data_IF_847921745981
#
_entry.id   IF_847921745981
#
_cell.length_a   1.000
_cell.length_b   1.000
_cell.length_c   1.000
_cell.angle_alpha   90.00
_cell.angle_beta   90.00
_cell.angle_gamma   90.00
#
_symmetry.space_group_name_H-M   'P 1'
#
loop_
_entity.id
_entity.type
_entity.pdbx_description
1 polymer ?
#
# COMPACT_ATOMS: atom_id res chain seq x y z
N UNK A 1 13.49 35.38 1.20
CA UNK A 1 12.59 34.27 0.73
C UNK A 1 11.67 34.30 0.11
N UNK A 2 11.95 33.45 -1.32
CA UNK A 2 11.25 33.63 -2.33
C UNK A 2 10.29 32.30 -2.02
N UNK A 3 8.74 32.52 -1.57
CA UNK A 3 7.86 32.24 -1.70
C UNK A 3 7.49 31.39 -2.90
N UNK A 4 6.81 30.38 -3.57
CA UNK A 4 7.16 29.47 -4.14
C UNK A 4 5.61 30.33 -4.43
N UNK A 5 4.75 30.17 -5.93
CA UNK A 5 3.72 30.77 -6.32
C UNK A 5 2.43 29.39 -6.72
N UNK A 6 3.20 28.61 -6.75
CA UNK A 6 2.68 27.33 -6.12
C UNK A 6 1.98 26.83 -4.95
N UNK A 7 0.82 27.42 -4.61
CA UNK A 7 0.11 26.76 -3.46
C UNK A 7 -0.14 25.40 -3.24
N UNK A 8 0.05 24.98 -2.24
CA UNK A 8 -0.78 23.28 -1.97
C UNK A 8 -1.32 23.28 -2.98
N UNK A 9 -0.82 22.15 -3.53
CA UNK A 9 -1.75 21.29 -4.42
C UNK A 9 -3.31 20.98 -4.35
N UNK A 10 -4.04 21.82 -5.08
CA UNK A 10 -5.82 21.78 -5.11
C UNK A 10 -5.77 20.51 -5.93
N UNK A 11 -6.62 19.38 -4.42
CA UNK A 11 -7.18 17.82 -5.26
C UNK A 11 -8.27 18.52 -6.02
N UNK A 12 -8.42 18.03 -7.52
CA UNK A 12 -9.14 18.34 -8.19
C UNK A 12 -9.86 17.11 -8.87
N UNK A 13 -11.08 16.79 -7.90
CA UNK A 13 -11.61 15.47 -8.12
C UNK A 13 -12.35 15.47 -9.68
N UNK A 14 -11.48 15.38 -10.47
CA UNK A 14 -11.50 14.80 -12.09
C UNK A 14 -12.33 13.37 -12.37
N UNK A 15 -12.89 13.31 -13.38
CA UNK A 15 -13.56 12.11 -13.84
C UNK A 15 -12.53 10.72 -13.15
N UNK A 16 -11.26 10.47 -13.29
CA UNK A 16 -10.26 9.83 -13.42
C UNK A 16 -10.70 9.63 -11.46
N UNK A 17 -10.29 10.62 -10.82
CA UNK A 17 -9.65 10.50 -9.44
C UNK A 17 -11.37 9.90 -8.81
N UNK A 18 -12.35 10.38 -9.07
CA UNK A 18 -14.32 9.94 -9.32
C UNK A 18 -13.64 8.18 -8.96
N UNK A 19 -13.34 7.77 -9.87
CA UNK A 19 -13.16 6.00 -10.31
C UNK A 19 -12.26 5.61 -9.37
N UNK A 20 -10.77 6.00 -9.52
CA UNK A 20 -10.15 6.02 -8.57
C UNK A 20 -10.45 5.46 -7.02
N UNK A 21 -10.90 6.79 -6.32
CA UNK A 21 -11.07 6.75 -5.38
C UNK A 21 -12.30 5.66 -4.83
N UNK A 22 -13.34 5.70 -6.01
CA UNK A 22 -14.19 4.64 -5.89
C UNK A 22 -13.23 3.31 -5.46
N UNK A 23 -12.22 2.61 -6.16
CA UNK A 23 -11.66 1.61 -6.02
C UNK A 23 -11.30 1.70 -4.65
N UNK A 24 -10.09 2.51 -4.23
CA UNK A 24 -9.80 2.40 -2.80
C UNK A 24 -10.77 2.45 -1.69
N UNK A 25 -12.01 3.03 -2.00
CA UNK A 25 -13.06 2.74 -1.14
C UNK A 25 -13.72 1.35 -0.91
N UNK A 26 -13.71 0.93 -2.50
CA UNK A 26 -14.56 -0.68 -2.43
C UNK A 26 -13.75 -1.60 -1.44
N UNK A 27 -12.29 -1.68 -1.46
CA UNK A 27 -10.77 -1.91 -1.34
C UNK A 27 -11.29 -2.35 0.47
N UNK A 28 -10.99 -0.47 0.64
CA UNK A 28 -11.27 -0.29 2.11
C UNK A 28 -12.93 -1.07 2.70
N UNK A 29 -13.79 -0.58 1.99
CA UNK A 29 -15.18 -0.97 3.16
C UNK A 29 -15.19 -3.04 3.17
N UNK A 30 -14.80 -3.47 1.87
CA UNK A 30 -14.99 -4.53 1.81
C UNK A 30 -13.63 -5.68 2.06
N UNK A 31 -12.53 -4.91 2.92
CA UNK A 31 -11.61 -5.14 3.51
C UNK A 31 -11.09 -6.60 1.97
N UNK A 32 -11.21 -6.12 0.44
CA UNK A 32 -10.80 -7.22 -0.44
C UNK A 32 -9.59 -6.34 -0.91
N UNK A 33 -8.83 -6.83 -2.01
CA UNK A 33 -7.53 -6.92 -2.73
C UNK A 33 -7.95 -6.51 -3.97
N UNK A 34 -7.17 -4.92 -4.19
CA UNK A 34 -7.37 -4.69 -5.74
C UNK A 34 -5.77 -4.33 -5.94
N UNK A 35 -6.20 -4.43 -7.50
CA UNK A 35 -4.69 -3.99 -8.19
C UNK A 35 -5.03 -3.26 -9.46
N UNK A 36 -4.59 -1.68 -8.66
CA UNK A 36 -5.45 -0.39 -9.60
C UNK A 36 -3.71 -0.04 -10.27
N UNK A 37 -3.85 0.10 -11.77
CA UNK A 37 -2.80 -0.28 -12.49
C UNK A 37 -3.34 1.77 -13.29
N UNK A 38 -2.81 2.87 -13.25
CA UNK A 38 -2.87 4.13 -14.24
C UNK A 38 -1.92 4.26 -14.88
N UNK A 39 -1.96 5.58 -15.80
CA UNK A 39 -0.93 6.46 -16.27
C UNK A 39 -0.37 6.84 -15.20
N UNK A 40 1.61 6.82 -15.45
CA UNK A 40 2.11 7.58 -14.82
C UNK A 40 1.62 9.10 -15.09
N UNK A 41 1.41 9.83 -13.89
CA UNK A 41 1.34 11.49 -13.69
C UNK A 41 -0.16 11.71 -13.64
N UNK A 42 -0.92 10.46 -13.61
CA UNK A 42 -2.97 10.58 -13.93
C UNK A 42 -3.22 11.14 -12.46
N UNK A 43 -2.42 11.13 -11.72
CA UNK A 43 -3.07 11.98 -10.26
C UNK A 43 -3.14 11.14 -9.35
N UNK A 44 -2.83 9.62 -9.18
CA UNK A 44 -3.19 8.55 -7.94
C UNK A 44 -2.86 9.17 -6.65
N UNK A 45 -1.36 9.54 -6.54
CA UNK A 45 -0.72 10.15 -5.15
C UNK A 45 -1.73 11.22 -4.58
N UNK A 46 -2.13 11.81 -5.22
CA UNK A 46 -3.30 13.06 -5.23
C UNK A 46 -4.33 12.69 -4.38
N UNK A 47 -5.15 11.25 -5.23
CA UNK A 47 -6.41 10.67 -4.82
C UNK A 47 -6.09 9.39 -3.23
N UNK A 48 -4.59 9.45 -3.54
CA UNK A 48 -4.40 8.32 -2.17
C UNK A 48 -4.43 9.52 -1.34
N UNK A 49 -3.76 10.50 -1.30
CA UNK A 49 -3.81 11.52 0.01
C UNK A 49 -4.95 12.04 0.20
N UNK A 50 -5.66 12.01 -0.45
CA UNK A 50 -7.17 12.95 -0.19
C UNK A 50 -8.21 11.72 0.59
N UNK A 51 -7.89 10.45 0.11
CA UNK A 51 -8.34 9.30 0.85
C UNK A 51 -7.92 9.29 2.36
N UNK A 52 -6.52 9.26 2.47
CA UNK A 52 -6.33 8.97 3.96
C UNK A 52 -5.86 10.29 4.54
N UNK A 53 -6.52 11.75 4.57
CA UNK A 53 -6.92 12.68 4.82
C UNK A 53 -8.28 12.60 5.47
N UNK A 54 -9.27 12.12 4.33
CA UNK A 54 -10.87 11.64 5.07
C UNK A 54 -11.08 10.60 5.94
N UNK A 55 -10.31 9.36 5.74
CA UNK A 55 -10.47 7.98 6.28
C UNK A 55 -9.28 8.35 8.20
N UNK A 56 -8.49 8.99 7.79
CA UNK A 56 -7.32 8.78 8.76
C UNK A 56 -6.27 8.30 8.65
N UNK A 57 -5.08 8.90 8.76
CA UNK A 57 -3.71 8.30 7.86
C UNK A 57 -3.75 6.50 8.37
N UNK A 58 -4.35 6.34 9.70
CA UNK A 58 -3.26 5.42 10.66
C UNK A 58 -5.09 4.04 10.05
N UNK A 59 -6.14 4.51 9.63
CA UNK A 59 -7.39 3.81 9.23
C UNK A 59 -7.36 3.19 8.06
N UNK A 60 -6.42 4.73 6.77
CA UNK A 60 -5.80 3.84 5.64
C UNK A 60 -4.69 4.40 5.66
N UNK A 61 -3.83 3.25 5.60
CA UNK A 61 -2.12 3.37 5.67
C UNK A 61 -2.14 3.31 3.97
N UNK A 62 -1.34 4.09 3.94
CA UNK A 62 -0.75 4.47 2.64
C UNK A 62 1.13 4.30 2.97
N UNK A 63 1.44 3.70 1.90
CA UNK A 63 2.77 3.64 1.91
C UNK A 63 3.62 3.57 0.26
N UNK A 64 5.04 4.05 0.21
CA UNK A 64 5.46 3.76 -1.23
C UNK A 64 6.21 2.51 -1.24
N UNK A 65 6.16 1.55 -2.82
CA UNK A 65 7.00 0.86 -2.92
C UNK A 65 8.57 0.76 -2.54
N UNK A 66 8.97 0.16 -1.94
CA UNK A 66 10.73 0.14 -1.57
C UNK A 66 12.09 0.26 -3.03
N UNK A 67 12.17 1.46 -3.82
CA UNK A 67 12.65 1.05 -4.71
C UNK A 67 13.86 0.58 -4.82
N UNK A 68 14.10 -0.09 -5.83
CA UNK A 68 15.88 -0.63 -5.55
C UNK A 68 16.04 -1.55 -4.83
N UNK A 69 15.49 -1.88 -3.29
CA UNK A 69 15.69 -2.85 -2.51
C UNK A 69 14.34 -3.99 -2.39
N UNK A 70 15.16 -5.36 -3.04
CA UNK A 70 14.32 -6.41 -2.89
C UNK A 70 13.48 -7.14 -1.80
N UNK A 71 14.69 -6.68 -0.52
CA UNK A 71 14.22 -7.11 0.73
C UNK A 71 12.97 -6.91 1.46
N UNK A 72 12.54 -8.13 1.76
CA UNK A 72 10.87 -7.44 2.62
C UNK A 72 11.19 -6.35 3.63
N UNK A 73 12.12 -6.14 4.74
CA UNK A 73 12.43 -5.13 5.41
C UNK A 73 12.05 -3.78 4.94
N UNK A 74 12.49 -3.52 3.93
CA UNK A 74 12.56 -2.46 3.29
C UNK A 74 11.10 -1.97 3.02
N UNK A 75 10.07 -2.93 2.40
CA UNK A 75 8.67 -2.65 2.74
C UNK A 75 8.13 -2.47 4.30
N UNK A 76 8.26 -3.28 5.03
CA UNK A 76 8.12 -3.31 6.66
C UNK A 76 8.34 -1.82 7.43
N UNK A 77 9.77 -1.19 6.53
CA UNK A 77 10.61 -0.13 7.23
C UNK A 77 9.26 1.08 6.65
N UNK A 78 8.87 0.38 5.94
CA UNK A 78 7.76 2.22 4.99
C UNK A 78 6.76 1.61 5.89
N UNK A 79 6.04 0.96 6.32
CA UNK A 79 4.87 0.89 7.07
C UNK A 79 4.96 0.75 8.49
N UNK A 80 6.34 0.54 9.08
CA UNK A 80 6.31 0.64 10.72
C UNK A 80 6.43 2.41 10.58
N UNK A 81 6.92 2.99 9.71
CA UNK A 81 7.55 4.54 9.50
C UNK A 81 5.90 5.12 8.97
N UNK A 82 5.15 5.32 8.48
CA UNK A 82 3.88 5.26 7.96
C UNK A 82 2.88 5.21 9.39
N UNK A 83 3.14 4.38 10.23
CA UNK A 83 2.77 4.09 11.60
C UNK A 83 2.96 5.17 12.59
N UNK A 84 4.02 5.57 12.36
CA UNK A 84 4.87 6.48 13.29
C UNK A 84 5.71 5.82 14.20
N UNK A 85 5.44 4.28 14.11
CA UNK A 85 6.83 4.04 14.84
C UNK A 85 8.40 3.79 14.60
N UNK A 86 8.97 3.53 15.89
CA UNK A 86 10.46 3.92 15.60
C UNK A 86 11.01 2.59 14.97
N UNK A 87 12.27 2.45 14.08
CA UNK A 87 12.80 1.41 13.17
C UNK A 87 13.64 1.04 14.49
N UNK A 88 13.65 0.68 15.39
CA UNK A 88 14.45 0.03 16.71
C UNK A 88 14.40 -1.45 16.65
N UNK A 89 15.77 -1.97 16.58
CA UNK A 89 16.25 -3.44 16.86
C UNK A 89 15.72 -3.88 15.58
N UNK A 90 16.29 -5.25 15.30
CA UNK A 90 16.29 -5.88 13.80
C UNK A 90 15.12 -6.58 13.99
N UNK A 91 14.81 -6.87 12.40
CA UNK A 91 13.73 -6.66 11.76
C UNK A 91 12.96 -8.18 11.90
N UNK A 92 14.10 -9.44 12.35
CA UNK A 92 13.60 -10.50 12.87
C UNK A 92 12.25 -10.06 14.01
N UNK A 93 12.57 -9.00 15.18
CA UNK A 93 11.58 -9.04 16.23
C UNK A 93 10.48 -8.18 15.95
N UNK A 94 10.68 -7.20 14.75
CA UNK A 94 9.81 -6.38 14.47
C UNK A 94 8.64 -6.78 13.50
N UNK A 95 9.08 -7.36 12.91
CA UNK A 95 7.87 -8.22 11.72
C UNK A 95 6.95 -9.01 12.63
N UNK A 96 7.03 -10.04 13.20
CA UNK A 96 6.13 -10.39 14.21
C UNK A 96 4.77 -9.82 15.11
N UNK A 97 5.37 -7.97 15.27
CA UNK A 97 4.58 -7.02 16.10
C UNK A 97 4.10 -6.55 15.32
N UNK A 98 4.09 -6.52 13.89
CA UNK A 98 3.46 -4.93 12.93
C UNK A 98 1.97 -5.67 12.78
N UNK A 99 1.18 -6.84 12.68
CA UNK A 99 -0.03 -7.15 12.70
C UNK A 99 -0.50 -6.74 13.63
N UNK A 100 0.46 -7.14 14.83
CA UNK A 100 -0.21 -6.45 16.27
C UNK A 100 -0.69 -4.70 16.20
N UNK A 101 0.49 -4.53 16.04
CA UNK A 101 0.24 -3.03 15.86
C UNK A 101 -0.63 -2.36 15.03
N UNK A 102 -0.87 -2.61 13.51
CA UNK A 102 -1.79 -2.74 12.43
C UNK A 102 -3.44 -2.91 13.23
N UNK A 103 -3.31 -3.58 13.84
CA UNK A 103 -4.72 -3.94 14.42
C UNK A 103 -4.85 -3.48 15.80
N UNK A 104 -4.22 -2.48 16.48
CA UNK A 104 -3.98 -1.46 17.88
C UNK A 104 -4.47 -0.78 17.05
N UNK A 105 -3.95 0.03 15.63
CA UNK A 105 -4.35 1.31 15.57
C UNK A 105 -5.51 1.45 14.77
N UNK A 106 -6.09 -0.05 14.70
CA UNK A 106 -7.29 0.31 13.86
C UNK A 106 -7.05 0.36 12.48
N UNK A 107 -5.97 -0.04 11.70
CA UNK A 107 -5.29 0.10 10.45
C UNK A 107 -6.75 -0.38 9.27
N UNK A 108 -6.96 -0.65 8.66
CA UNK A 108 -8.51 -0.92 8.23
C UNK A 108 -7.88 -1.07 6.63
N UNK A 109 -7.23 -0.37 5.82
CA UNK A 109 -6.80 -1.16 4.73
C UNK A 109 -5.50 -0.38 4.63
N UNK A 110 -4.41 -1.42 3.67
CA UNK A 110 -2.89 -1.08 3.55
C UNK A 110 -2.99 -0.22 1.97
N UNK A 111 -2.67 0.66 1.11
CA UNK A 111 -2.05 0.95 0.22
C UNK A 111 -0.66 1.05 -0.47
N UNK A 112 -0.42 0.10 -1.07
CA UNK A 112 1.20 0.50 -1.62
C UNK A 112 1.21 1.43 -3.27
N UNK A 113 1.73 2.30 -2.91
CA UNK A 113 1.86 3.32 -3.67
C UNK A 113 2.85 2.77 -4.94
N UNK A 114 3.07 3.05 -5.59
CA UNK A 114 4.01 2.53 -7.09
C UNK A 114 4.57 0.78 -7.09
N UNK A 115 3.76 -0.17 -6.49
CA UNK A 115 3.10 -0.61 -6.61
C UNK A 115 4.04 -1.78 -7.53
N UNK A 116 4.29 -1.54 -8.63
CA UNK A 116 5.32 -1.63 -9.72
C UNK A 116 6.41 -2.03 -9.33
N UNK A 117 6.80 -1.38 -8.18
CA UNK A 117 8.96 -1.84 -7.72
C UNK A 117 8.37 -2.95 -6.56
N UNK A 118 7.11 -3.64 -6.91
CA UNK A 118 7.72 -4.51 -5.32
C UNK A 118 8.33 -5.61 -6.18
N UNK A 119 9.14 -6.59 -5.12
CA UNK A 119 9.71 -7.64 -5.69
C UNK A 119 8.89 -8.47 -5.49
N UNK A 120 8.71 -9.97 -5.69
CA UNK A 120 8.56 -11.62 -4.71
C UNK A 120 8.13 -10.83 -3.39
N UNK A 121 9.09 -10.88 -2.48
CA UNK A 121 9.57 -11.38 -1.20
C UNK A 121 8.84 -10.10 -0.11
N UNK A 122 8.49 -8.90 -1.17
CA UNK A 122 7.42 -7.74 -0.66
C UNK A 122 5.92 -8.53 -0.73
N UNK A 123 5.33 -9.16 -1.63
CA UNK A 123 4.46 -9.88 -2.38
C UNK A 123 4.29 -10.96 -1.26
N UNK A 124 4.76 -11.81 -0.94
CA UNK A 124 4.83 -12.85 0.28
C UNK A 124 4.60 -12.21 1.06
N UNK A 125 5.34 -11.18 2.13
CA UNK A 125 5.39 -10.71 3.15
C UNK A 125 3.64 -9.78 3.15
N UNK A 126 3.31 -8.83 2.50
CA UNK A 126 2.17 -8.75 2.10
C UNK A 126 0.99 -9.41 2.23
N UNK A 127 1.04 -10.94 1.80
CA UNK A 127 0.16 -11.69 2.22
C UNK A 127 0.42 -12.31 3.39
N UNK A 128 1.72 -12.59 4.37
CA UNK A 128 1.67 -13.03 5.31
C UNK A 128 0.94 -11.84 6.20
N UNK A 129 1.12 -10.61 6.24
CA UNK A 129 0.57 -10.05 7.48
C UNK A 129 -0.75 -9.71 6.71
N UNK A 130 -1.65 -9.63 6.10
CA UNK A 130 -2.88 -9.60 5.79
C UNK A 130 -3.75 -11.23 6.11
N UNK A 131 -2.94 -12.44 5.92
CA UNK A 131 -3.14 -13.81 6.28
C UNK A 131 -3.36 -13.71 8.29
N UNK A 132 -2.48 -13.06 8.49
CA UNK A 132 -2.29 -12.86 9.73
C UNK A 132 -3.56 -12.17 10.62
N UNK A 133 -3.56 -11.24 10.44
CA UNK A 133 -4.54 -10.01 10.44
C UNK A 133 -6.41 -10.74 10.29
N UNK A 134 -6.87 -11.63 9.64
CA UNK A 134 -7.33 -12.54 9.29
C UNK A 134 -7.46 -13.73 10.23
N UNK A 135 -6.21 -14.43 10.79
CA UNK A 135 -5.97 -15.55 11.06
C UNK A 135 -6.63 -15.49 12.49
N UNK A 136 -5.48 -14.73 12.95
CA UNK A 136 -5.08 -14.66 14.25
C UNK A 136 -5.65 -13.33 14.60
N UNK A 137 -6.10 -11.90 14.62
CA UNK A 137 -6.67 -11.12 14.95
C UNK A 137 -8.26 -11.09 14.76
N UNK A 138 -9.00 -12.01 13.94
CA UNK A 138 -9.89 -11.38 13.13
C UNK A 138 -10.20 -10.10 12.83
N UNK A 139 -9.20 -9.25 12.29
CA UNK A 139 -9.09 -8.11 11.38
C UNK A 139 -8.70 -8.25 10.16
N UNK A 140 -9.23 -8.43 8.87
CA UNK A 140 -9.38 -8.44 7.86
C UNK A 140 -8.83 -7.23 7.66
N UNK A 141 -7.61 -7.22 6.68
CA UNK A 141 -7.12 -5.79 6.36
C UNK A 141 -7.22 -5.91 4.66
N UNK A 142 -8.04 -4.56 4.10
CA UNK A 142 -7.95 -4.31 2.61
C UNK A 142 -6.91 -3.86 2.20
N UNK A 143 -6.66 -4.18 0.90
CA UNK A 143 -5.24 -4.32 0.27
C UNK A 143 -5.23 -3.42 -0.99
N UNK A 144 -5.08 -2.01 -1.52
CA UNK A 144 -4.66 -1.54 -2.92
C UNK A 144 -3.26 -1.60 -3.14
N UNK A 145 -3.05 -2.39 -4.81
CA UNK A 145 -1.91 -2.27 -4.87
C UNK A 145 -1.70 -1.27 -5.75
N UNK A 146 -1.04 -0.27 -6.09
CA UNK A 146 -1.48 0.96 -6.71
C UNK A 146 -0.59 0.95 -7.53
N UNK A 147 -0.21 0.92 -9.09
CA UNK A 147 0.77 0.70 -9.86
C UNK A 147 0.74 1.77 -11.13
N UNK A 148 2.20 1.99 -11.84
CA UNK A 148 2.42 3.04 -13.09
C UNK A 148 2.14 1.69 -13.58
N UNK A 149 1.68 1.98 -14.90
CA UNK A 149 1.80 1.46 -16.27
C UNK A 149 0.78 1.87 -16.95
N UNK A 150 1.25 1.91 -18.80
CA UNK A 150 0.84 1.83 -19.84
C UNK A 150 0.50 1.12 -20.71
N UNK A 151 -0.56 1.06 -21.15
CA UNK A 151 -1.40 -0.02 -22.01
C UNK A 151 -2.08 -0.93 -21.46
N UNK A 152 -1.95 -2.35 -21.71
CA UNK A 152 -2.88 -3.77 -21.23
C UNK A 152 -1.86 -4.36 -20.43
N UNK A 153 -0.25 -4.09 -19.93
CA UNK A 153 -0.10 -4.90 -19.47
C UNK A 153 -0.04 -4.40 -17.93
N UNK A 154 -0.08 -5.38 -16.90
CA UNK A 154 -0.10 -5.49 -15.62
C UNK A 154 1.77 -5.39 -15.08
N UNK A 155 2.53 -4.37 -14.10
CA UNK A 155 3.86 -4.63 -14.26
C UNK A 155 4.03 -5.50 -13.30
N UNK A 156 3.37 -6.05 -12.05
CA UNK A 156 3.23 -6.52 -11.30
C UNK A 156 3.14 -8.54 -12.30
N UNK A 157 2.63 -8.33 -13.67
CA UNK A 157 2.64 -9.83 -14.16
C UNK A 157 4.06 -10.55 -14.18
N UNK A 158 5.11 -9.15 -14.12
CA UNK A 158 6.29 -9.93 -14.60
C UNK A 158 7.33 -10.73 -13.02
N UNK A 159 6.64 -10.12 -11.93
CA UNK A 159 6.91 -10.21 -10.74
C UNK A 159 6.54 -11.85 -10.55
N UNK A 160 5.44 -12.20 -11.19
CA UNK A 160 4.32 -13.33 -10.60
C UNK A 160 4.22 -14.29 -11.70
N UNK A 161 4.95 -13.99 -12.90
CA UNK A 161 5.08 -14.97 -14.02
C UNK A 161 6.40 -16.17 -13.54
N UNK A 162 6.90 -15.42 -12.79
CA UNK A 162 7.82 -16.54 -12.03
C UNK A 162 7.81 -17.81 -12.34
N UNK A 163 8.88 -19.21 -12.30
CA UNK A 163 8.04 -20.22 -12.70
C UNK A 163 8.00 -20.76 -11.43
N UNK A 164 8.53 -20.09 -10.06
CA UNK A 164 8.45 -21.18 -9.07
C UNK A 164 7.80 -20.07 -7.69
N UNK A 165 6.42 -19.69 -7.58
CA UNK A 165 6.00 -19.23 -6.52
C UNK A 165 4.87 -20.27 -6.00
N UNK A 166 5.52 -20.91 -4.81
CA UNK A 166 4.87 -21.81 -3.88
C UNK A 166 3.91 -21.39 -3.02
N UNK A 167 3.06 -20.76 -3.81
CA UNK A 167 1.70 -20.76 -2.93
C UNK A 167 1.03 -21.84 -2.38
N UNK A 168 1.67 -22.11 -1.25
CA UNK A 168 0.80 -23.02 -0.41
C UNK A 168 -0.46 -22.18 -0.16
N UNK A 169 -1.03 -22.96 -0.47
CA UNK A 169 -3.11 -22.60 0.57
C UNK A 169 -2.39 -23.16 1.68
#
# INVERSE_FOLDING_TARGET
MTHSPFRKHIFIENAFEKRFQAMLHAAWHNRSWHVIVADPGAGKTMGIRDMQKKAGSRTVLAVVAPKNNDDEQALGDQIFTALGLPLRGHWRTRKPKLMGYLHQYGTECLIVDDAHDLSLEHLMFIKEVTDQGRLQYDHPLGLCLVAAGRGNTIPLKLTLDQPDPTWLQ
#
